data_IF_796466408711
#
_entry.id   IF_796466408711
#
_cell.length_a   1.000
_cell.length_b   1.000
_cell.length_c   1.000
_cell.angle_alpha   90.00
_cell.angle_beta   90.00
_cell.angle_gamma   90.00
#
_symmetry.space_group_name_H-M   'P 1'
#
loop_
_entity.id
_entity.type
_entity.pdbx_description
1 polymer ?
#
# COMPACT_ATOMS: atom_id res chain seq x y z
N UNK A 1 0.19 -7.67 5.05
CA UNK A 1 0.04 -7.11 3.72
C UNK A 1 -1.24 -6.30 3.18
N UNK A 2 -0.90 -5.64 2.48
CA UNK A 2 -1.88 -4.69 1.74
C UNK A 2 -2.92 -6.06 0.93
N UNK A 3 -2.90 -7.21 1.28
CA UNK A 3 -3.81 -7.85 0.76
C UNK A 3 -5.50 -7.37 1.17
N UNK A 4 -6.39 -7.59 -0.30
CA UNK A 4 -7.59 -7.60 0.08
C UNK A 4 -8.27 -8.89 -0.54
N UNK A 5 -7.84 -10.03 0.10
CA UNK A 5 -7.73 -11.31 0.40
C UNK A 5 -8.87 -11.39 0.84
N UNK A 6 -9.59 -10.90 2.22
CA UNK A 6 -10.78 -11.14 1.84
C UNK A 6 -11.98 -10.42 1.43
N UNK A 7 -11.50 -9.44 0.41
CA UNK A 7 -12.75 -9.09 -0.92
C UNK A 7 -13.15 -9.91 -1.66
N UNK A 8 -12.66 -10.96 -1.87
CA UNK A 8 -12.58 -11.62 -2.90
C UNK A 8 -13.40 -13.07 -2.44
N UNK A 9 -14.81 -13.34 -2.63
CA UNK A 9 -14.93 -14.85 -2.19
C UNK A 9 -14.30 -15.77 -2.91
N UNK A 10 -14.20 -16.88 -2.40
CA UNK A 10 -13.44 -18.28 -2.91
C UNK A 10 -13.62 -18.72 -4.10
N UNK A 11 -14.81 -18.30 -4.73
CA UNK A 11 -15.83 -18.71 -5.84
C UNK A 11 -15.53 -18.23 -7.09
N UNK A 12 -14.53 -16.54 -7.20
CA UNK A 12 -14.19 -15.85 -8.14
C UNK A 12 -13.46 -17.31 -9.06
N UNK A 13 -14.13 -17.24 -10.36
CA UNK A 13 -13.43 -17.78 -11.55
C UNK A 13 -12.31 -17.73 -12.02
N UNK A 14 -11.26 -19.06 -12.56
CA UNK A 14 -10.26 -18.82 -12.78
C UNK A 14 -9.79 -17.81 -14.47
N UNK A 15 -11.00 -17.18 -15.09
CA UNK A 15 -10.91 -16.60 -16.11
C UNK A 15 -10.54 -14.95 -15.81
N UNK A 16 -10.89 -14.52 -14.60
CA UNK A 16 -10.99 -13.42 -14.23
C UNK A 16 -9.55 -12.47 -13.84
N UNK A 17 -8.74 -13.85 -13.40
CA UNK A 17 -7.62 -13.68 -13.24
C UNK A 17 -6.36 -13.58 -14.51
N UNK A 18 -7.02 -13.91 -15.62
CA UNK A 18 -6.33 -13.42 -17.15
C UNK A 18 -6.39 -12.38 -17.28
N UNK A 19 -6.98 -11.34 -17.36
CA UNK A 19 -7.07 -9.73 -17.18
C UNK A 19 -6.24 -9.13 -16.54
N UNK A 20 -5.38 -9.34 -15.79
CA UNK A 20 -4.40 -8.70 -15.61
C UNK A 20 -3.84 -8.02 -16.38
N UNK A 21 -3.52 -6.90 -16.39
CA UNK A 21 -2.59 -5.65 -17.63
C UNK A 21 -1.20 -6.95 -18.09
N UNK A 22 -1.25 -7.55 -19.25
CA UNK A 22 -0.60 -8.09 -19.85
C UNK A 22 0.55 -7.26 -19.28
N UNK A 23 1.58 -8.33 -18.95
CA UNK A 23 2.92 -8.35 -18.44
C UNK A 23 3.74 -7.78 -19.86
N UNK A 24 3.07 -7.34 -21.23
CA UNK A 24 4.03 -7.79 -22.29
C UNK A 24 3.46 -6.79 -23.43
N UNK A 25 2.18 -6.35 -23.19
CA UNK A 25 1.22 -5.98 -24.17
C UNK A 25 1.68 -4.07 -23.83
N UNK A 26 2.09 -3.28 -24.67
CA UNK A 26 2.21 -1.95 -25.03
C UNK A 26 2.31 -1.17 -23.91
N UNK A 27 3.19 -1.03 -22.25
CA UNK A 27 3.63 -0.83 -21.81
C UNK A 27 4.54 0.42 -22.47
N UNK A 28 3.98 1.74 -22.16
CA UNK A 28 5.21 2.92 -22.45
C UNK A 28 5.94 2.70 -21.81
N UNK A 29 7.55 2.63 -22.06
CA UNK A 29 8.72 2.77 -21.78
C UNK A 29 9.03 3.37 -20.56
N UNK A 30 7.91 4.09 -20.17
CA UNK A 30 8.20 4.61 -18.61
C UNK A 30 7.17 4.52 -17.37
N UNK A 31 6.84 3.59 -17.45
CA UNK A 31 5.19 3.22 -16.53
C UNK A 31 6.44 2.19 -14.94
N UNK A 32 5.92 3.64 -13.81
CA UNK A 32 7.51 3.02 -12.91
C UNK A 32 6.30 1.93 -12.21
N UNK A 33 6.76 1.47 -11.89
CA UNK A 33 6.42 0.22 -10.92
C UNK A 33 7.08 -0.37 -9.71
N UNK A 34 6.18 -0.81 -8.62
CA UNK A 34 6.69 -0.91 -7.30
C UNK A 34 6.10 -2.47 -6.87
N UNK A 35 6.30 -3.06 -5.81
CA UNK A 35 5.56 -4.10 -5.30
C UNK A 35 5.45 -3.39 -3.34
N UNK A 36 4.43 -3.75 -3.17
CA UNK A 36 4.83 -4.81 -1.38
C UNK A 36 4.70 -5.73 -1.43
N UNK A 37 5.03 -5.42 0.03
CA UNK A 37 5.59 -6.98 0.67
C UNK A 37 5.28 -7.18 2.12
N UNK A 38 5.11 -8.16 2.81
CA UNK A 38 5.47 -8.69 4.59
C UNK A 38 5.52 -9.68 4.35
N UNK A 39 5.29 -10.74 5.32
CA UNK A 39 5.78 -11.56 6.18
C UNK A 39 5.53 -12.69 5.22
N UNK A 40 4.31 -12.55 4.84
CA UNK A 40 3.46 -13.39 3.75
C UNK A 40 4.38 -13.91 2.55
N UNK A 41 5.08 -13.31 1.84
CA UNK A 41 6.55 -13.45 1.16
C UNK A 41 7.21 -14.61 1.63
N UNK A 42 7.69 -14.89 3.11
CA UNK A 42 8.51 -15.99 3.48
C UNK A 42 9.77 -14.84 3.15
N UNK A 43 11.34 -15.39 3.17
CA UNK A 43 12.18 -15.07 2.77
C UNK A 43 12.06 -14.55 1.40
N UNK A 44 13.43 -13.33 1.12
CA UNK A 44 12.99 -12.59 0.17
C UNK A 44 14.45 -12.52 -0.60
N UNK A 45 15.13 -12.57 -1.59
CA UNK A 45 16.54 -12.60 -2.06
C UNK A 45 16.23 -11.10 -2.36
N UNK A 46 16.71 -10.00 -1.69
CA UNK A 46 16.40 -8.91 -2.59
C UNK A 46 17.78 -8.68 -2.94
N UNK A 47 18.78 -9.42 -3.48
CA UNK A 47 20.06 -9.04 -4.48
C UNK A 47 19.46 -9.36 -5.75
N UNK A 48 18.73 -10.08 -6.22
CA UNK A 48 17.66 -10.61 -6.88
C UNK A 48 16.95 -9.63 -7.16
N UNK A 49 15.48 -9.23 -6.36
CA UNK A 49 14.61 -8.55 -6.69
C UNK A 49 15.04 -7.20 -7.14
N UNK A 50 16.60 -6.61 -6.86
CA UNK A 50 17.25 -5.28 -7.08
C UNK A 50 17.15 -5.17 -8.70
N UNK A 51 17.64 -6.50 -9.45
CA UNK A 51 17.86 -7.08 -10.51
C UNK A 51 16.52 -6.96 -11.57
N UNK A 52 15.54 -7.24 -10.95
CA UNK A 52 14.00 -7.21 -11.80
C UNK A 52 13.30 -5.50 -11.60
N UNK A 53 13.32 -5.21 -13.30
CA UNK A 53 13.33 -3.83 -13.63
C UNK A 53 11.54 -3.38 -13.49
N UNK A 54 10.75 -4.73 -13.00
CA UNK A 54 9.85 -3.86 -12.25
C UNK A 54 9.46 -3.73 -11.24
N UNK A 55 10.76 -3.58 -10.21
CA UNK A 55 10.91 -3.00 -8.87
C UNK A 55 11.20 -1.86 -8.97
N UNK A 56 10.88 -0.56 -9.08
CA UNK A 56 11.67 0.68 -8.75
C UNK A 56 11.77 1.05 -7.24
N UNK A 57 10.57 0.82 -6.64
CA UNK A 57 9.88 0.89 -5.10
C UNK A 57 9.04 -0.55 -4.39
N UNK A 58 9.48 -0.12 -2.76
CA UNK A 58 8.66 -1.06 -2.52
C UNK A 58 7.64 -0.70 -0.89
N UNK A 59 6.90 -1.10 -0.87
CA UNK A 59 6.64 -0.73 0.55
C UNK A 59 6.73 -2.14 1.08
N UNK A 60 6.88 -2.07 2.81
CA UNK A 60 7.20 -3.14 3.68
C UNK A 60 6.11 -2.89 4.90
N UNK A 61 5.45 -4.15 4.88
CA UNK A 61 4.29 -3.98 6.06
C UNK A 61 5.42 -3.52 7.44
N UNK A 62 4.72 -2.87 8.04
CA UNK A 62 5.45 -2.80 9.58
C UNK A 62 4.78 -3.37 10.56
N UNK A 63 3.23 -2.61 10.51
CA UNK A 63 2.59 -3.00 12.40
C UNK A 63 1.22 -3.12 11.52
N UNK A 64 0.20 -3.39 12.11
CA UNK A 64 -1.19 -3.61 12.47
C UNK A 64 -1.77 -3.09 13.91
N UNK A 65 -2.71 -2.31 13.66
CA UNK A 65 -3.07 -2.23 14.55
C UNK A 65 -2.54 -1.52 16.17
N UNK A 66 -2.99 -1.85 17.41
CA UNK A 66 -1.85 -1.45 18.79
C UNK A 66 -1.00 -2.63 19.06
N UNK A 67 -0.82 -3.79 18.39
CA UNK A 67 -0.22 -4.34 19.02
C UNK A 67 1.14 -5.77 17.86
N UNK A 68 0.55 -5.61 16.78
CA UNK A 68 0.82 -5.94 15.99
C UNK A 68 2.06 -5.94 14.96
N UNK A 69 3.11 -6.34 15.28
CA UNK A 69 4.48 -5.79 14.25
C UNK A 69 4.93 -6.99 13.37
N UNK A 70 4.96 -6.72 12.39
CA UNK A 70 5.76 -7.64 11.29
C UNK A 70 7.19 -8.10 11.79
N UNK A 71 7.11 -9.68 11.84
CA UNK A 71 8.48 -9.97 11.89
C UNK A 71 9.35 -10.12 11.23
N UNK A 72 9.31 -9.31 9.98
CA UNK A 72 9.81 -9.55 8.52
C UNK A 72 10.28 -8.03 8.47
N UNK A 73 9.75 -7.02 8.93
CA UNK A 73 9.55 -5.71 8.69
C UNK A 73 11.48 -5.38 8.68
N UNK A 74 12.25 -5.19 9.75
CA UNK A 74 13.29 -5.06 9.53
C UNK A 74 14.88 -5.40 9.26
N UNK A 75 14.71 -6.50 8.96
CA UNK A 75 15.49 -7.22 7.69
C UNK A 75 14.93 -7.20 6.32
N UNK A 76 13.81 -6.81 5.96
CA UNK A 76 13.49 -6.71 4.84
C UNK A 76 13.83 -5.53 4.51
N UNK A 77 13.72 -3.85 5.42
CA UNK A 77 13.79 -2.94 4.68
C UNK A 77 15.26 -2.47 5.41
N UNK A 78 16.01 -3.29 5.73
CA UNK A 78 17.82 -3.41 5.37
C UNK A 78 18.55 -3.57 4.41
N UNK A 79 17.42 -5.21 4.07
CA UNK A 79 18.36 -5.19 2.97
C UNK A 79 18.14 -5.13 1.51
N UNK A 80 16.45 -4.36 1.21
CA UNK A 80 16.39 -3.76 0.47
C UNK A 80 17.35 -2.31 0.47
N UNK A 81 17.04 -1.84 1.26
CA UNK A 81 18.25 -0.63 0.95
C UNK A 81 19.56 -0.72 0.44
N UNK A 82 19.70 -2.11 1.46
CA UNK A 82 21.11 -2.48 0.91
C UNK A 82 21.69 -2.58 -0.47
N UNK A 83 20.46 -3.05 -1.02
CA UNK A 83 20.40 -3.53 -2.52
C UNK A 83 19.84 -2.68 -3.71
N UNK A 84 20.12 -1.21 -2.71
CA UNK A 84 19.37 0.17 -3.58
C UNK A 84 18.05 0.49 -3.85
N UNK A 85 17.21 0.12 -3.01
CA UNK A 85 15.81 -0.17 -3.50
C UNK A 85 15.08 0.64 -2.70
N UNK A 86 14.77 1.70 -2.88
CA UNK A 86 13.65 2.57 -2.24
C UNK A 86 13.03 2.00 -1.22
N UNK A 87 12.66 2.06 -0.42
CA UNK A 87 11.76 1.50 0.74
C UNK A 87 11.00 2.68 1.37
N UNK A 88 8.92 2.35 2.02
CA UNK A 88 8.61 3.10 2.73
C UNK A 88 7.74 2.13 3.33
N UNK A 89 7.17 2.29 4.69
CA UNK A 89 6.52 1.26 5.29
C UNK A 89 4.98 1.20 5.27
N UNK A 90 4.26 0.45 5.68
CA UNK A 90 2.77 0.78 5.97
C UNK A 90 2.44 -0.03 7.27
N UNK A 91 1.75 0.72 7.25
CA UNK A 91 1.07 0.40 8.64
C UNK A 91 -0.36 -0.08 8.23
N UNK A 92 -1.36 -1.25 8.96
CA UNK A 92 -2.69 -1.76 8.49
C UNK A 92 -3.67 -0.97 9.44
N UNK A 93 -4.05 -0.25 9.52
CA UNK A 93 -5.20 0.26 10.44
C UNK A 93 -6.34 -0.13 11.02
N UNK A 94 -6.32 -1.01 11.81
CA UNK A 94 -7.81 -1.48 12.60
C UNK A 94 -8.61 -0.33 12.99
N UNK A 95 -9.68 -0.49 12.65
CA UNK A 95 -10.94 -0.20 12.59
C UNK A 95 -11.65 -0.39 14.44
N UNK A 96 -11.25 -0.68 14.85
CA UNK A 96 -11.48 -0.98 16.27
C UNK A 96 -10.61 -0.24 17.28
N UNK A 97 -9.17 -0.22 16.97
CA UNK A 97 -7.97 -0.01 18.05
C UNK A 97 -7.94 1.11 18.00
N UNK A 98 -7.85 2.45 19.55
CA UNK A 98 -7.72 3.70 19.23
C UNK A 98 -6.54 4.28 18.23
N UNK A 99 -6.25 5.49 17.92
CA UNK A 99 -5.54 6.37 17.00
C UNK A 99 -4.25 6.31 17.89
N UNK A 100 -4.38 6.33 19.12
CA UNK A 100 -3.46 6.85 19.96
C UNK A 100 -2.35 5.42 20.09
N UNK A 101 -3.18 4.64 20.67
CA UNK A 101 -2.23 3.51 20.46
C UNK A 101 -1.75 2.70 19.20
N UNK A 102 -2.45 3.15 18.41
CA UNK A 102 -2.07 2.60 16.17
C UNK A 102 -0.68 3.34 16.52
N UNK A 103 -0.77 4.58 16.87
CA UNK A 103 0.46 5.36 16.44
C UNK A 103 1.88 5.22 17.10
N UNK A 104 1.49 4.89 18.50
CA UNK A 104 2.43 4.41 19.24
C UNK A 104 3.46 3.42 18.95
N UNK A 105 2.23 1.73 18.35
CA UNK A 105 2.87 0.76 17.82
C UNK A 105 3.71 1.05 16.82
N UNK A 106 3.05 2.21 15.75
CA UNK A 106 3.98 2.28 14.40
C UNK A 106 5.26 2.66 14.62
N UNK A 107 4.69 3.85 15.37
CA UNK A 107 6.18 4.86 15.77
C UNK A 107 7.50 3.99 16.55
N UNK A 108 7.00 2.93 17.44
CA UNK A 108 7.92 2.22 18.28
C UNK A 108 8.96 1.57 16.94
N UNK A 109 8.38 0.66 15.75
CA UNK A 109 8.93 0.36 14.80
C UNK A 109 9.45 0.95 13.78
N UNK A 110 8.49 1.78 13.00
CA UNK A 110 8.85 2.66 11.79
C UNK A 110 9.71 4.01 12.31
N UNK A 111 11.03 4.13 11.69
CA UNK A 111 11.87 5.28 12.07
C UNK A 111 11.93 5.76 10.51
N UNK A 112 11.91 7.06 10.54
CA UNK A 112 11.85 8.38 9.42
C UNK A 112 13.36 7.99 8.67
N UNK A 113 14.08 7.93 9.39
CA UNK A 113 15.45 7.88 8.83
C UNK A 113 15.89 6.71 7.83
N UNK A 114 15.50 5.21 8.50
CA UNK A 114 15.30 3.91 7.81
C UNK A 114 14.43 4.22 6.63
N UNK A 115 13.46 5.11 6.15
CA UNK A 115 12.99 5.25 5.16
C UNK A 115 13.05 6.07 3.97
N UNK A 116 13.18 5.64 2.75
CA UNK A 116 13.24 6.60 1.41
C UNK A 116 11.77 7.40 1.43
N UNK A 117 10.63 6.65 1.33
CA UNK A 117 9.10 6.80 0.71
C UNK A 117 8.50 7.16 2.13
N UNK A 118 7.12 8.03 1.71
CA UNK A 118 6.02 8.38 2.56
C UNK A 118 5.41 7.60 3.26
N UNK A 119 4.75 7.47 4.35
CA UNK A 119 4.56 5.80 4.75
C UNK A 119 3.29 5.90 4.09
N UNK A 120 2.82 4.53 4.09
CA UNK A 120 1.64 4.17 3.72
C UNK A 120 0.81 3.74 5.27
N UNK A 121 -0.63 4.25 4.84
CA UNK A 121 -2.00 3.93 5.72
C UNK A 121 -2.75 2.81 5.00
N UNK A 122 -3.12 1.71 5.36
CA UNK A 122 -3.65 0.77 4.98
C UNK A 122 -5.47 0.39 5.73
N UNK A 123 -6.12 0.70 4.90
CA UNK A 123 -7.26 1.29 5.47
C UNK A 123 -8.31 0.51 3.93
N UNK A 124 -8.70 -1.09 4.55
CA UNK A 124 -9.15 -1.99 4.17
C UNK A 124 -10.67 -2.12 4.70
N UNK A 125 -11.12 -2.20 5.81
CA UNK A 125 -12.08 -2.74 7.24
C UNK A 125 -12.41 -1.40 7.70
N UNK A 126 -13.57 -1.86 7.78
CA UNK A 126 -14.81 -1.00 9.05
C UNK A 126 -15.73 -2.27 10.32
N UNK A 127 -15.39 -2.08 10.66
CA UNK A 127 -16.23 -3.04 11.92
C UNK A 127 -17.43 -3.21 11.54
N UNK A 128 -17.69 -4.47 11.76
CA UNK A 128 -18.97 -4.42 11.86
C UNK A 128 -20.49 -3.68 12.37
N UNK A 129 -20.94 -3.13 12.15
CA UNK A 129 -22.06 -2.28 12.08
C UNK A 129 -21.76 -0.87 13.01
N UNK A 130 -20.15 -0.74 12.57
CA UNK A 130 -19.66 0.96 12.55
C UNK A 130 -20.74 1.56 12.44
N UNK A 131 -20.44 2.73 13.18
CA UNK A 131 -21.43 4.10 12.57
C UNK A 131 -19.92 4.97 11.66
N UNK A 132 -20.40 5.19 10.75
CA UNK A 132 -19.40 5.27 9.36
C UNK A 132 -18.79 6.98 9.71
N UNK A 133 -19.23 7.86 10.56
CA UNK A 133 -19.17 9.26 10.68
C UNK A 133 -17.96 9.00 11.46
N UNK A 134 -18.07 8.83 13.03
CA UNK A 134 -17.26 8.16 13.93
C UNK A 134 -15.85 7.27 13.32
N UNK A 135 -15.79 6.33 12.52
CA UNK A 135 -14.55 5.97 11.92
C UNK A 135 -13.98 6.58 11.09
N UNK A 136 -14.90 7.25 9.99
CA UNK A 136 -14.12 8.68 9.43
C UNK A 136 -13.24 9.34 10.39
N UNK A 137 -13.82 9.54 11.67
CA UNK A 137 -12.84 10.58 12.49
C UNK A 137 -12.09 10.13 13.06
N UNK A 138 -12.20 8.94 13.47
CA UNK A 138 -10.92 8.31 14.38
C UNK A 138 -10.17 7.84 13.21
N UNK A 139 -9.99 7.54 11.79
CA UNK A 139 -9.25 7.66 10.76
C UNK A 139 -8.36 8.82 10.46
N UNK A 140 -9.50 9.84 10.64
CA UNK A 140 -8.70 11.25 10.37
C UNK A 140 -7.76 11.62 11.44
N UNK A 141 -8.26 11.48 12.69
CA UNK A 141 -7.04 11.81 13.77
C UNK A 141 -6.13 11.00 13.28
N UNK A 142 -6.23 9.45 13.44
CA UNK A 142 -5.06 8.85 12.85
C UNK A 142 -4.00 9.78 12.20
N UNK A 143 -4.29 9.98 10.71
CA UNK A 143 -3.85 10.37 9.94
C UNK A 143 -2.84 11.53 10.42
N UNK A 144 -3.62 12.23 10.88
CA UNK A 144 -2.95 13.52 11.54
C UNK A 144 -1.92 13.40 12.66
N UNK A 145 -2.10 11.99 13.57
CA UNK A 145 -1.03 11.80 14.23
C UNK A 145 0.68 11.58 13.76
N UNK A 146 -0.35 10.80 12.61
CA UNK A 146 1.00 10.09 11.72
C UNK A 146 1.67 11.14 11.24
N UNK A 147 0.67 12.25 10.52
CA UNK A 147 1.23 13.60 9.72
C UNK A 147 2.39 14.22 10.82
N UNK A 148 2.23 14.55 11.99
CA UNK A 148 2.77 15.50 12.69
C UNK A 148 4.27 14.67 13.51
N UNK A 149 3.64 13.35 13.47
CA UNK A 149 4.55 12.74 14.23
C UNK A 149 6.06 12.49 12.87
N UNK A 150 6.10 12.34 12.00
CA UNK A 150 6.63 12.25 10.51
C UNK A 150 7.12 13.49 9.67
N UNK A 151 5.74 14.46 10.03
CA UNK A 151 6.83 15.64 9.21
C UNK A 151 6.03 15.80 8.24
N UNK A 152 5.67 14.71 7.43
CA UNK A 152 4.76 14.29 6.31
C UNK A 152 3.66 13.56 5.79
N UNK A 153 2.34 13.90 5.27
CA UNK A 153 1.19 13.22 5.16
C UNK A 153 1.38 12.11 4.59
N UNK A 154 1.06 11.62 5.38
CA UNK A 154 0.99 9.76 4.73
C UNK A 154 0.19 9.61 3.61
N UNK A 155 0.53 8.77 2.61
CA UNK A 155 -0.57 8.38 1.21
C UNK A 155 -1.53 7.41 2.17
N UNK A 156 -2.72 7.20 1.66
CA UNK A 156 -3.67 6.35 1.86
C UNK A 156 -3.69 4.81 1.15
N UNK A 157 -3.41 3.64 1.00
CA UNK A 157 -3.88 2.56 0.30
C UNK A 157 -5.29 2.38 0.88
N UNK A 158 -5.87 1.88 -0.17
CA UNK A 158 -7.49 1.27 -0.14
C UNK A 158 -8.02 0.75 -1.30
N UNK A 159 -9.22 -0.09 -1.26
CA UNK A 159 -9.92 -0.75 -2.79
C UNK A 159 -10.94 0.27 -2.86
N UNK A 160 -10.61 0.58 -4.23
CA UNK A 160 -11.76 1.11 -5.27
C UNK A 160 -12.86 1.46 -4.69
N UNK A 161 -13.69 0.11 -4.45
CA UNK A 161 -15.25 0.22 -3.84
C UNK A 161 -15.64 0.54 -2.60
N UNK A 162 -13.90 -0.03 -1.71
CA UNK A 162 -14.17 0.87 -0.58
C UNK A 162 -14.17 2.65 -0.27
N UNK A 163 -12.93 2.58 -1.14
CA UNK A 163 -13.32 4.57 -1.25
C UNK A 163 -14.13 5.26 -1.75
N UNK A 164 -15.19 4.59 -2.81
CA UNK A 164 -16.14 4.92 -3.20
C UNK A 164 -17.56 4.90 -2.32
N UNK A 165 -17.69 3.91 -1.24
CA UNK A 165 -18.61 3.69 -0.62
C UNK A 165 -18.79 4.62 0.37
N UNK A 166 -17.16 4.92 1.29
CA UNK A 166 -17.25 4.92 2.82
C UNK A 166 -16.59 6.57 2.54
N UNK A 167 -15.48 7.11 1.66
CA UNK A 167 -14.58 8.17 1.56
C UNK A 167 -14.93 9.09 0.98
N UNK A 168 -14.95 8.84 -0.54
CA UNK A 168 -15.58 9.41 -1.59
C UNK A 168 -15.99 11.41 -0.89
N UNK A 169 -14.80 12.24 -1.14
CA UNK A 169 -14.87 13.90 -1.23
C UNK A 169 -14.88 14.47 0.41
N UNK A 170 -14.01 13.04 0.87
CA UNK A 170 -13.85 12.91 2.73
C UNK A 170 -12.25 13.36 2.52
N UNK A 171 -11.46 12.66 1.84
CA UNK A 171 -9.91 12.70 2.05
C UNK A 171 -9.47 13.20 0.31
N UNK A 172 -9.50 14.33 0.20
CA UNK A 172 -9.49 14.36 -0.61
C UNK A 172 -7.59 15.08 -1.16
N UNK A 173 -7.60 15.93 0.21
CA UNK A 173 -6.78 16.65 0.61
C UNK A 173 -4.75 15.04 0.86
N UNK A 174 -5.36 13.81 0.56
CA UNK A 174 -4.15 12.68 1.05
C UNK A 174 -4.29 11.98 -0.67
N UNK A 175 -2.96 11.66 -1.02
CA UNK A 175 -2.89 11.06 -2.18
C UNK A 175 -2.89 9.36 -1.66
N UNK A 176 -3.24 8.58 -3.27
CA UNK A 176 -4.03 7.44 -2.81
C UNK A 176 -2.86 6.82 -3.47
N UNK A 177 -2.95 5.20 -2.89
CA UNK A 177 -2.75 4.21 -3.44
C UNK A 177 -4.04 3.07 -3.89
N UNK A 178 -4.72 3.38 -4.69
CA UNK A 178 -5.58 2.33 -5.04
C UNK A 178 -5.98 1.23 -5.56
N UNK A 179 -6.11 -0.13 -4.68
CA UNK A 179 -6.53 -1.48 -5.40
C UNK A 179 -7.54 -1.95 -5.97
N UNK A 180 -7.03 -2.40 -7.41
CA UNK A 180 -8.38 -3.30 -8.31
C UNK A 180 -7.66 -4.09 -9.41
N UNK A 181 -7.76 -5.56 -9.14
CA UNK A 181 -7.26 -6.31 -10.02
C UNK A 181 -7.75 -6.83 -11.34
N UNK A 182 -9.00 -5.30 -11.60
CA UNK A 182 -9.19 -6.51 -13.03
C UNK A 182 -9.46 -4.72 -13.69
N UNK A 183 -9.31 -5.02 -14.67
CA UNK A 183 -9.38 -3.52 -16.06
C UNK A 183 -10.48 -3.16 -16.06
N UNK A 184 -10.04 -1.76 -16.60
CA UNK A 184 -9.41 -1.22 -16.58
C UNK A 184 -9.32 -0.28 -15.21
N UNK A 185 -8.26 0.53 -15.40
CA UNK A 185 -7.46 0.90 -13.91
C UNK A 185 -8.94 1.95 -13.04
N UNK A 186 -8.52 2.29 -11.97
CA UNK A 186 -9.92 2.40 -11.22
C UNK A 186 -10.18 3.98 -11.69
N UNK A 187 -11.88 4.09 -11.30
CA UNK A 187 -12.29 5.22 -11.30
C UNK A 187 -12.86 5.54 -10.20
N UNK A 188 -12.21 6.80 -9.59
CA UNK A 188 -13.15 7.29 -7.92
C UNK A 188 -14.06 8.47 -8.74
N UNK A 189 -15.29 8.00 -7.80
CA UNK A 189 -16.28 8.67 -7.56
C UNK A 189 -16.10 10.44 -7.60
N UNK A 190 -14.84 9.99 -6.77
CA UNK A 190 -14.64 11.79 -6.29
C UNK A 190 -13.67 12.67 -7.06
N UNK A 191 -14.01 13.21 -8.34
CA UNK A 191 -12.82 13.58 -9.05
C UNK A 191 -11.95 14.39 -8.49
N UNK A 192 -11.94 15.29 -7.32
CA UNK A 192 -10.57 15.49 -6.58
C UNK A 192 -9.83 14.83 -5.89
N UNK A 193 -10.14 13.37 -5.92
CA UNK A 193 -9.01 12.62 -5.24
C UNK A 193 -7.35 12.81 -6.00
N UNK A 194 -6.39 12.59 -5.42
CA UNK A 194 -5.27 12.18 -5.77
C UNK A 194 -4.74 11.15 -5.89
N UNK A 195 -5.29 10.30 -6.61
CA UNK A 195 -4.23 9.19 -7.41
C UNK A 195 -3.39 8.87 -8.18
N UNK A 196 -2.05 8.60 -6.86
CA UNK A 196 -0.83 8.63 -7.67
C UNK A 196 -0.99 7.05 -8.37
N UNK A 197 -0.63 5.87 -7.54
CA UNK A 197 -1.04 4.51 -7.95
C UNK A 197 -1.93 3.80 -7.53
N UNK A 198 -1.90 2.55 -8.71
CA UNK A 198 -2.74 1.68 -8.73
C UNK A 198 -2.23 0.34 -8.69
N UNK A 199 -2.27 -0.34 -7.25
CA UNK A 199 -2.55 -1.39 -7.46
C UNK A 199 -2.74 -2.59 -8.36
N UNK A 200 -2.33 -3.18 -9.13
CA UNK A 200 -3.10 -3.64 -10.36
C UNK A 200 -3.26 -5.37 -10.02
N UNK A 201 -2.17 -6.16 -8.82
CA UNK A 201 -2.33 -7.65 -9.05
C UNK A 201 -1.95 -7.81 -7.66
N UNK A 202 -2.22 -9.11 -7.40
CA UNK A 202 -2.11 -9.35 -5.92
C UNK A 202 -1.15 -10.79 -6.49
N UNK A 203 -1.15 -11.46 -7.60
CA UNK A 203 -0.88 -12.54 -7.72
C UNK A 203 0.90 -12.16 -8.81
N UNK A 204 1.33 -11.25 -8.96
CA UNK A 204 2.51 -10.43 -9.56
C UNK A 204 3.97 -11.59 -9.27
N UNK A 205 4.65 -12.04 -10.28
CA UNK A 205 5.82 -12.60 -9.86
C UNK A 205 6.85 -11.64 -10.25
N UNK A 206 7.73 -11.59 -9.23
CA UNK A 206 9.14 -10.96 -9.01
C UNK A 206 10.34 -11.93 -8.46
N UNK A 207 11.24 -11.47 -9.63
CA UNK A 207 12.73 -11.95 -9.03
C UNK A 207 12.85 -11.90 -7.69
N UNK A 208 13.67 -12.96 -7.35
CA UNK A 208 13.43 -13.27 -5.35
C UNK A 208 12.80 -13.40 -4.52
N UNK A 209 11.30 -13.38 -5.33
CA UNK A 209 10.63 -13.57 -4.40
C UNK A 209 9.42 -14.97 -4.73
N UNK A 210 9.78 -16.32 -3.87
CA UNK A 210 8.73 -17.26 -4.39
C UNK A 210 7.32 -16.78 -4.15
N UNK A 211 6.57 -17.01 -4.93
CA UNK A 211 4.97 -17.40 -5.11
C UNK A 211 4.35 -15.80 -5.10
N UNK A 212 3.38 -15.14 -4.77
CA UNK A 212 2.97 -13.87 -5.25
C UNK A 212 2.85 -12.93 -4.38
N UNK A 213 3.30 -11.52 -5.25
CA UNK A 213 3.65 -10.50 -4.79
C UNK A 213 2.68 -9.40 -5.48
N UNK A 214 2.28 -8.29 -4.85
CA UNK A 214 1.20 -7.52 -5.14
C UNK A 214 2.42 -6.21 -5.70
N UNK A 215 1.96 -5.96 -6.63
CA UNK A 215 2.19 -4.93 -7.75
C UNK A 215 1.66 -3.88 -8.18
N UNK A 216 2.35 -2.43 -8.21
CA UNK A 216 1.36 -1.20 -8.51
C UNK A 216 2.29 -0.51 -9.55
N UNK A 217 1.99 0.72 -9.99
CA UNK A 217 2.14 1.23 -10.70
C UNK A 217 1.88 2.84 -10.19
N UNK A 218 2.53 3.74 -10.87
CA UNK A 218 2.41 5.12 -11.02
C UNK A 218 1.71 5.28 -12.25
N UNK A 219 0.28 5.99 -11.72
CA UNK A 219 -0.23 6.73 -13.20
C UNK A 219 -0.15 7.87 -13.34
N UNK A 220 -0.58 8.05 -14.90
CA UNK A 220 0.05 9.13 -15.48
C UNK A 220 0.02 10.33 -14.94
N UNK A 221 1.24 11.52 -15.30
CA UNK A 221 2.13 12.49 -14.35
C UNK A 221 2.57 12.07 -13.12
N UNK A 222 2.60 11.21 -12.39
CA UNK A 222 2.69 11.08 -11.15
C UNK A 222 4.36 10.21 -10.83
N UNK A 223 5.21 10.31 -10.41
CA UNK A 223 6.81 9.48 -10.44
C UNK A 223 7.61 9.61 -8.83
N UNK A 224 7.97 8.82 -8.46
CA UNK A 224 8.46 8.39 -7.40
C UNK A 224 9.23 9.65 -6.77
N UNK A 225 9.07 11.11 -7.05
CA UNK A 225 9.32 12.09 -6.73
C UNK A 225 7.82 12.72 -5.53
N UNK A 226 6.81 11.87 -5.81
CA UNK A 226 6.01 12.24 -5.26
C UNK A 226 5.61 11.74 -4.14
N UNK A 227 6.21 10.35 -3.92
CA UNK A 227 5.99 9.81 -2.77
C UNK A 227 7.56 9.66 -1.99
N UNK A 228 8.26 10.48 -2.32
CA UNK A 228 10.07 10.56 -1.44
C UNK A 228 9.68 11.45 -0.32
N UNK A 229 10.15 10.75 0.64
CA UNK A 229 10.29 11.88 2.07
C UNK A 229 11.23 12.77 1.66
N UNK A 230 10.81 14.34 1.83
CA UNK A 230 11.76 15.76 1.83
C UNK A 230 12.22 16.14 3.50
#
# INVERSE_FOLDING_TARGET
>A
SLHPSTLLPPSIEPDLRAKSVPQHATIPDKVIRGIDVSHYQGFINWKEVATDPQVAYCYIKATEGSGYVDDCYETNVRQARQNGIKVGAYHFFSPTASPVSQLDNMTSVVDKKDNDLIPIIDVEKIARRANVNAFLQRLRLFLKLVENHYGVRPLIYTGANFYNKYRAGQFTEYKLMIAKYIEPEPVLKDKHAKMLMWQYTSTGSVKGIRGNCDQSMFLKDYNINDILIK
#
